data_IF_679872350529
#
_entry.id   IF_679872350529
#
_cell.length_a   1.000
_cell.length_b   1.000
_cell.length_c   1.000
_cell.angle_alpha   90.00
_cell.angle_beta   90.00
_cell.angle_gamma   90.00
#
_symmetry.space_group_name_H-M   'P 1'
#
loop_
_entity.id
_entity.type
_entity.pdbx_description
1 polymer ?
#
# COMPACT_ATOMS: atom_id res chain seq x y z
N UNK A 1 17.23 15.85 14.14
CA UNK A 1 17.62 14.93 12.95
C UNK A 1 16.35 14.31 12.58
N UNK A 2 15.93 14.24 10.98
CA UNK A 2 15.46 13.93 10.28
C UNK A 2 15.15 12.70 10.59
N UNK A 3 14.55 11.70 11.46
CA UNK A 3 13.87 10.67 11.31
C UNK A 3 12.90 10.16 10.62
N UNK A 4 13.80 9.81 8.99
CA UNK A 4 13.06 9.82 7.94
C UNK A 4 11.75 8.26 8.22
N UNK A 5 10.42 8.90 8.63
CA UNK A 5 9.54 7.76 8.81
C UNK A 5 9.38 7.19 7.44
N UNK A 6 10.27 5.92 7.27
CA UNK A 6 9.87 4.84 6.68
C UNK A 6 8.45 3.95 7.70
N UNK A 7 7.97 4.79 7.99
CA UNK A 7 6.50 3.91 9.09
C UNK A 7 5.76 2.98 8.11
N UNK A 8 5.31 2.76 6.98
CA UNK A 8 4.45 2.07 6.64
C UNK A 8 4.97 0.63 5.47
N UNK A 9 4.84 0.05 6.41
CA UNK A 9 5.84 -1.54 4.95
C UNK A 9 4.82 -1.88 4.44
N UNK A 10 3.45 -1.90 4.38
CA UNK A 10 2.48 -2.38 4.00
C UNK A 10 2.18 -1.40 2.77
N UNK A 11 2.56 -1.79 1.19
CA UNK A 11 2.20 -0.77 0.09
C UNK A 11 1.11 -1.44 -0.61
N UNK A 12 0.20 -0.54 -0.66
CA UNK A 12 -1.42 -0.61 -1.70
C UNK A 12 -1.14 -0.17 -3.19
N UNK A 13 -0.71 -1.30 -4.12
CA UNK A 13 -0.30 -0.64 -5.75
C UNK A 13 -1.73 -1.04 -6.52
N UNK A 14 -1.75 0.23 -7.20
CA UNK A 14 -3.32 -0.11 -8.15
C UNK A 14 -2.60 -0.14 -9.54
N UNK A 15 -3.31 -1.84 -10.12
CA UNK A 15 -2.95 -1.97 -11.23
C UNK A 15 -3.84 -1.18 -12.63
N UNK A 16 -2.95 -0.43 -13.52
CA UNK A 16 -3.58 0.31 -14.57
C UNK A 16 -3.20 -0.14 -16.09
N UNK A 17 -3.57 -1.75 -16.13
CA UNK A 17 -3.16 -1.73 -17.93
C UNK A 17 -3.32 -0.83 -19.37
N UNK A 18 -2.90 -0.29 -19.43
CA UNK A 18 -0.98 -0.46 -20.26
C UNK A 18 -0.69 -0.08 -19.47
N UNK A 19 -0.87 1.11 -18.78
CA UNK A 19 0.27 1.50 -18.12
C UNK A 19 1.29 0.89 -17.18
N UNK A 20 2.18 1.25 -16.34
CA UNK A 20 2.98 0.77 -15.04
C UNK A 20 2.04 1.08 -13.82
N UNK A 21 2.14 -0.32 -13.03
CA UNK A 21 1.56 -0.07 -11.66
C UNK A 21 1.88 1.76 -10.86
N UNK A 22 0.85 2.03 -10.19
CA UNK A 22 1.18 3.07 -9.10
C UNK A 22 1.04 2.47 -7.85
N UNK A 23 1.99 2.85 -6.85
CA UNK A 23 1.63 2.94 -5.49
C UNK A 23 0.37 4.14 -5.14
N UNK A 24 -0.92 2.93 -4.41
CA UNK A 24 -1.65 3.98 -4.03
C UNK A 24 -2.15 4.18 -2.64
N UNK A 25 -1.80 3.58 -2.34
CA UNK A 25 -1.65 4.38 -0.26
C UNK A 25 -0.18 3.34 0.64
N UNK A 26 0.03 3.70 1.47
CA UNK A 26 0.78 2.75 2.43
C UNK A 26 0.57 2.92 3.62
N UNK A 27 0.75 1.33 4.56
CA UNK A 27 -0.41 1.12 5.89
C UNK A 27 1.17 0.68 6.61
N UNK A 28 0.53 1.27 7.98
CA UNK A 28 1.07 0.60 9.41
C UNK A 28 1.20 -0.90 9.57
N UNK A 29 -0.02 -1.54 9.21
CA UNK A 29 -0.73 -2.96 9.44
C UNK A 29 -1.33 -3.17 7.87
N UNK A 30 -0.97 -5.04 7.74
CA UNK A 30 -2.43 -5.60 7.46
C UNK A 30 -3.80 -5.06 7.24
N UNK A 31 -3.95 -5.03 8.58
CA UNK A 31 -5.80 -4.96 8.87
C UNK A 31 -6.25 -3.69 8.02
N UNK A 32 -5.27 -2.38 8.40
CA UNK A 32 -6.22 -1.12 7.66
C UNK A 32 -6.06 -1.12 6.12
N UNK A 33 -4.92 -1.54 5.48
CA UNK A 33 -4.86 -1.90 4.14
C UNK A 33 -6.04 -2.77 3.73
N UNK A 34 -6.27 -3.90 4.25
CA UNK A 34 -7.72 -4.93 3.97
C UNK A 34 -9.12 -3.91 4.40
N UNK A 35 -8.96 -3.43 4.95
CA UNK A 35 -10.35 -2.54 5.20
C UNK A 35 -10.50 -1.91 4.23
N UNK A 36 -9.28 -0.99 4.17
CA UNK A 36 -9.75 0.24 3.40
C UNK A 36 -9.65 -0.51 1.49
N UNK A 37 -9.72 -1.86 1.32
CA UNK A 37 -10.10 -2.43 0.15
C UNK A 37 -11.41 -2.17 0.04
N UNK A 38 -12.38 -2.68 1.21
CA UNK A 38 -13.87 -2.79 1.03
C UNK A 38 -14.42 -1.39 0.07
N UNK A 39 -14.57 -0.09 0.78
CA UNK A 39 -14.98 0.73 0.05
C UNK A 39 -14.60 1.21 -1.15
N UNK A 40 -13.07 1.01 -1.25
CA UNK A 40 -12.38 0.86 -2.67
C UNK A 40 -13.36 -0.26 -3.93
N UNK A 41 -13.50 -1.10 -3.39
CA UNK A 41 -14.40 -2.22 -4.40
C UNK A 41 -15.32 -1.34 -4.83
N UNK A 42 -16.25 -0.80 -3.72
CA UNK A 42 -17.63 0.14 -4.50
C UNK A 42 -17.58 1.00 -4.77
N UNK A 43 -16.20 1.74 -4.89
CA UNK A 43 -15.95 2.97 -5.58
C UNK A 43 -15.30 2.88 -7.05
N UNK A 44 -14.41 1.32 -7.56
CA UNK A 44 -13.45 1.31 -8.56
C UNK A 44 -13.95 -0.14 -8.82
N UNK A 45 -14.92 -0.89 -9.09
CA UNK A 45 -15.42 -2.37 -9.39
C UNK A 45 -14.07 -2.69 -10.15
N UNK A 46 -13.89 -1.95 -10.83
CA UNK A 46 -13.43 -2.79 -12.22
C UNK A 46 -11.54 -2.50 -11.93
N UNK A 47 -11.43 -1.52 -10.96
CA UNK A 47 -9.46 -1.17 -10.17
C UNK A 47 -9.59 -2.76 -9.76
N UNK A 48 -7.79 -3.14 -10.03
CA UNK A 48 -7.09 -4.42 -9.22
C UNK A 48 -6.29 -3.47 -8.39
N UNK A 49 -6.37 -4.53 -7.45
CA UNK A 49 -4.81 -3.57 -6.16
C UNK A 49 -4.24 -4.97 -5.75
N UNK A 50 -2.86 -4.58 -5.31
CA UNK A 50 -2.01 -5.40 -4.84
C UNK A 50 -1.70 -4.93 -3.41
N UNK A 51 -1.80 -6.02 -2.31
CA UNK A 51 -1.27 -4.91 -1.21
C UNK A 51 0.15 -6.36 -0.90
N UNK A 52 1.10 -5.59 -0.76
CA UNK A 52 2.27 -6.38 -0.41
C UNK A 52 3.12 -5.49 0.38
N UNK A 53 4.31 -6.42 1.24
CA UNK A 53 5.13 -6.25 2.54
C UNK A 53 6.27 -5.65 1.74
N UNK A 54 6.75 -4.52 1.79
CA UNK A 54 7.78 -3.91 1.16
C UNK A 54 8.99 -4.08 2.16
N UNK A 55 9.75 -5.34 1.95
CA UNK A 55 11.02 -5.38 2.95
C UNK A 55 11.54 -4.48 2.46
N UNK A 56 12.14 -3.68 1.87
CA UNK A 56 13.07 -2.85 0.46
C UNK A 56 12.84 -1.24 1.78
N UNK A 57 12.20 -1.21 2.48
CA UNK A 57 12.21 -0.27 3.75
C UNK A 57 12.99 -1.00 5.32
N UNK A 58 14.08 -0.23 5.02
CA UNK A 58 14.61 -0.48 6.68
C UNK A 58 13.58 -0.32 7.67
N UNK A 59 12.77 -1.40 7.74
CA UNK A 59 12.03 -1.35 9.57
C UNK A 59 12.90 -1.03 10.97
N UNK A 60 13.00 -0.19 11.32
CA UNK A 60 13.33 0.54 12.49
C UNK A 60 13.29 -0.55 13.52
N UNK A 61 14.88 -1.54 13.62
CA UNK A 61 15.09 -2.09 14.88
C UNK A 61 15.41 -1.87 16.03
N UNK A 62 14.61 -1.50 16.56
CA UNK A 62 14.07 -1.16 18.37
C UNK A 62 14.91 -1.93 19.07
#
# INVERSE_FOLDING_TARGET
MYYGRNLYPWVMVRLLPPMAPVVFARFDNLCDAKSYVQPLKRLMPDAKFLIFFDISLPMDQE
#
